data_IF_727534577376
#
_entry.id   IF_727534577376
#
_cell.length_a   1.000
_cell.length_b   1.000
_cell.length_c   1.000
_cell.angle_alpha   90.00
_cell.angle_beta   90.00
_cell.angle_gamma   90.00
#
_symmetry.space_group_name_H-M   'P 1'
#
loop_
_entity.id
_entity.type
_entity.pdbx_description
1 polymer ?
#
# COMPACT_ATOMS: atom_id res chain seq x y z
N UNK A 1 -3.05 3.74 -16.61
CA UNK A 1 -3.19 2.60 -15.63
C UNK A 1 -2.28 2.78 -13.89
N UNK A 2 -2.75 3.17 -12.88
CA UNK A 2 -2.89 3.47 -11.45
C UNK A 2 -2.60 2.39 -11.04
N UNK A 3 -1.96 2.23 -9.73
CA UNK A 3 -1.69 0.76 -8.98
C UNK A 3 -1.44 1.81 -7.97
N UNK A 4 -3.06 1.20 -7.05
CA UNK A 4 -3.03 1.47 -5.48
C UNK A 4 -3.14 0.83 -4.18
N UNK A 5 -2.35 0.71 -3.61
CA UNK A 5 -2.05 -0.78 -2.22
C UNK A 5 -3.36 0.34 -1.13
N UNK A 6 -4.21 -0.27 -0.66
CA UNK A 6 -4.97 0.36 0.49
C UNK A 6 -4.45 -0.61 1.64
N UNK A 7 -3.67 -0.50 2.60
CA UNK A 7 -3.43 -0.80 3.97
C UNK A 7 -5.27 -0.85 4.35
N UNK A 8 -5.43 -2.21 4.98
CA UNK A 8 -6.47 -3.21 5.05
C UNK A 8 -6.40 -4.41 6.37
N UNK A 9 -7.36 -4.14 7.10
CA UNK A 9 -7.83 -5.15 8.23
C UNK A 9 -9.31 -5.53 7.52
N UNK A 10 -9.29 -6.32 7.15
CA UNK A 10 -10.58 -7.38 6.68
C UNK A 10 -11.27 -6.17 5.72
N UNK A 11 -12.05 -5.51 5.97
CA UNK A 11 -13.09 -5.29 5.07
C UNK A 11 -12.65 -3.44 4.85
N UNK A 12 -12.12 -2.97 5.78
CA UNK A 12 -11.57 -1.62 6.28
C UNK A 12 -10.01 -1.37 6.18
N UNK A 13 -9.79 0.21 5.74
CA UNK A 13 -8.49 0.66 5.43
C UNK A 13 -8.53 0.60 7.20
N UNK A 14 -7.19 0.56 7.54
CA UNK A 14 -7.02 0.63 8.74
C UNK A 14 -5.90 1.98 8.89
N UNK A 15 -6.00 2.23 10.31
CA UNK A 15 -5.27 3.55 10.97
C UNK A 15 -3.56 3.26 10.49
N UNK A 16 -3.24 1.75 10.76
CA UNK A 16 -1.69 1.29 10.73
C UNK A 16 -1.10 0.48 9.32
N UNK A 17 -0.64 1.71 8.85
CA UNK A 17 0.18 1.00 7.85
C UNK A 17 0.92 0.02 7.97
N UNK A 18 1.95 0.54 8.78
CA UNK A 18 3.19 -0.82 9.27
C UNK A 18 2.26 -2.20 9.65
N UNK A 19 1.26 -2.25 10.72
CA UNK A 19 0.70 -3.21 11.07
C UNK A 19 -0.52 -4.10 10.81
N UNK A 20 -1.03 -3.52 9.21
CA UNK A 20 -1.99 -3.98 9.22
C UNK A 20 -1.95 -5.45 8.84
N UNK A 21 -2.97 -6.25 8.62
CA UNK A 21 -3.32 -7.84 7.77
C UNK A 21 -2.67 -7.92 6.80
N UNK A 22 -3.02 -6.59 5.65
CA UNK A 22 -2.86 -7.01 4.24
C UNK A 22 -2.51 -5.47 3.35
N UNK A 23 -2.31 -5.57 2.27
CA UNK A 23 -3.01 -4.49 1.46
C UNK A 23 -3.62 -5.31 0.45
N UNK A 24 -5.25 -4.19 -0.03
CA UNK A 24 -5.72 -4.39 -1.13
C UNK A 24 -5.28 -3.70 -2.29
N UNK A 25 -4.92 -4.51 -3.52
CA UNK A 25 -4.07 -3.48 -4.44
C UNK A 25 -4.98 -3.46 -5.54
N UNK A 26 -5.80 -2.90 -5.94
CA UNK A 26 -6.18 -2.15 -7.16
C UNK A 26 -5.63 -1.59 -8.52
N UNK A 27 -5.69 -2.12 -9.21
CA UNK A 27 -5.40 -1.35 -10.24
C UNK A 27 -6.52 -0.69 -11.19
N UNK A 28 -6.39 0.70 -11.81
CA UNK A 28 -7.33 1.02 -11.81
C UNK A 28 -7.03 2.03 -12.95
N UNK A 29 -7.93 1.93 -14.21
CA UNK A 29 -7.69 2.56 -15.65
C UNK A 29 -8.75 3.02 -16.11
N UNK A 30 -8.89 4.47 -17.00
CA UNK A 30 -10.09 5.46 -17.24
C UNK A 30 -11.10 5.80 -15.74
N UNK A 31 -10.74 5.46 -14.82
CA UNK A 31 -11.13 5.71 -13.51
C UNK A 31 -12.29 4.72 -13.43
N UNK A 32 -11.63 3.42 -13.52
CA UNK A 32 -12.66 2.25 -13.01
C UNK A 32 -11.60 1.36 -12.63
N UNK A 33 -11.82 0.76 -11.57
CA UNK A 33 -11.29 -0.66 -10.92
C UNK A 33 -11.68 -1.98 -12.17
N UNK A 34 -9.99 -1.96 -12.63
CA UNK A 34 -10.00 -3.12 -13.91
C UNK A 34 -9.44 -4.71 -12.98
N UNK A 35 -8.42 -4.45 -11.57
CA UNK A 35 -8.24 -5.49 -10.74
C UNK A 35 -8.36 -5.05 -9.86
N UNK A 36 -8.56 -6.17 -8.47
CA UNK A 36 -8.61 -6.07 -7.16
C UNK A 36 -8.32 -7.22 -6.85
N UNK A 37 -7.08 -6.94 -5.69
CA UNK A 37 -6.34 -8.26 -4.97
C UNK A 37 -6.25 -8.38 -4.06
N UNK A 38 -5.79 -8.84 -2.95
CA UNK A 38 -5.27 -9.09 -1.39
C UNK A 38 -4.19 -9.76 -1.09
N UNK A 39 -3.16 -8.88 -0.63
CA UNK A 39 -1.78 -9.49 -0.20
C UNK A 39 -1.52 -9.43 0.96
N UNK A 40 -1.27 -10.74 1.92
CA UNK A 40 -0.95 -10.42 2.77
C UNK A 40 0.26 -9.42 3.68
N UNK A 41 0.28 -8.73 4.76
CA UNK A 41 1.39 -8.39 5.10
C UNK A 41 2.65 -9.19 5.22
N UNK A 42 4.09 -8.77 4.39
CA UNK A 42 4.97 -10.11 4.56
C UNK A 42 6.00 -9.48 5.90
N UNK A 43 5.16 -8.51 6.45
CA UNK A 43 6.15 -8.83 8.14
C UNK A 43 6.43 -7.21 7.89
N UNK A 44 6.52 -6.41 9.64
CA UNK A 44 6.72 -5.07 9.21
C UNK A 44 8.33 -5.53 9.77
N UNK A 45 8.61 -4.28 9.18
CA UNK A 45 10.40 -4.07 9.11
C UNK A 45 10.55 -2.67 9.08
N UNK A 46 11.28 -1.49 9.60
CA UNK A 46 11.40 -0.74 9.19
C UNK A 46 12.06 -0.32 7.88
N UNK A 47 11.38 0.36 6.83
CA UNK A 47 11.72 0.61 5.43
C UNK A 47 11.44 -0.54 4.23
N UNK A 48 11.22 -1.54 5.12
CA UNK A 48 10.65 -2.76 3.92
C UNK A 48 9.35 -2.74 3.07
N UNK A 49 8.10 -2.29 4.17
CA UNK A 49 7.50 -1.93 3.31
C UNK A 49 7.38 -1.24 2.00
N UNK A 50 7.76 0.31 2.30
CA UNK A 50 7.67 1.32 1.20
C UNK A 50 8.59 0.34 -0.23
N UNK A 51 9.61 -0.40 0.01
CA UNK A 51 10.42 -1.13 -0.96
C UNK A 51 9.34 -2.35 -1.31
N UNK A 52 9.17 -2.98 -0.89
CA UNK A 52 7.72 -4.14 -1.23
C UNK A 52 7.30 -3.63 -1.86
N UNK A 53 5.78 -2.91 -1.67
CA UNK A 53 5.08 -2.36 -2.48
C UNK A 53 5.42 -1.44 -3.71
N UNK A 54 6.99 -0.71 -3.57
CA UNK A 54 7.06 -0.11 -4.94
C UNK A 54 7.65 -1.23 -6.21
N UNK A 55 8.15 -1.99 -5.65
CA UNK A 55 8.72 -3.49 -6.17
C UNK A 55 7.74 -4.39 -7.32
N UNK A 56 6.96 -3.97 -6.54
CA UNK A 56 5.14 -4.71 -7.52
C UNK A 56 4.36 -3.33 -8.29
N UNK A 57 5.74 -1.94 -8.68
CA UNK A 57 4.66 -1.39 -9.09
C UNK A 57 3.89 -0.17 -8.57
N UNK A 58 3.56 -0.59 -7.06
CA UNK A 58 2.52 0.59 -6.05
C UNK A 58 2.90 1.58 -6.56
N UNK A 59 2.23 2.47 -7.11
CA UNK A 59 2.62 4.48 -7.00
C UNK A 59 1.60 4.82 -6.27
N UNK A 60 0.23 4.86 -5.48
CA UNK A 60 -0.27 5.29 -4.75
C UNK A 60 -0.56 4.20 -3.39
N UNK A 61 -0.50 4.73 -2.37
CA UNK A 61 -0.88 4.32 -0.93
C UNK A 61 -1.86 4.78 0.08
N UNK A 62 -2.75 4.17 0.14
CA UNK A 62 -3.86 5.05 1.02
C UNK A 62 -3.82 3.90 2.46
N UNK A 63 -3.67 4.94 3.30
CA UNK A 63 -3.84 4.41 4.95
C UNK A 63 -4.50 5.46 5.90
N UNK A 64 -4.83 5.10 6.63
CA UNK A 64 -5.55 6.00 8.08
C UNK A 64 -4.40 6.41 8.58
N UNK A 65 -2.93 6.01 8.76
CA UNK A 65 -1.97 6.63 9.21
C UNK A 65 -0.64 5.70 9.00
N UNK A 66 0.31 6.36 8.19
CA UNK A 66 1.57 6.29 8.12
C UNK A 66 2.52 6.94 9.16
N UNK A 67 3.95 6.27 9.35
CA UNK A 67 5.10 6.81 9.96
C UNK A 67 6.05 7.47 8.82
N UNK A 68 6.46 8.81 9.38
CA UNK A 68 7.30 9.62 8.78
C UNK A 68 8.23 8.99 7.97
N UNK A 69 8.92 8.18 8.21
CA UNK A 69 10.03 7.02 7.39
C UNK A 69 9.38 6.81 6.19
N UNK A 70 8.47 6.15 6.64
CA UNK A 70 7.56 5.21 5.36
C UNK A 70 7.13 6.45 4.21
N UNK A 71 6.51 7.33 4.61
CA UNK A 71 6.40 8.51 4.00
C UNK A 71 7.45 9.14 3.10
N UNK A 72 8.63 9.66 4.24
CA UNK A 72 10.09 10.08 3.18
C UNK A 72 10.31 8.67 2.16
N UNK A 73 10.17 7.82 2.94
CA UNK A 73 10.75 6.57 1.28
C UNK A 73 10.12 6.13 0.31
N UNK A 74 8.75 6.77 0.37
CA UNK A 74 7.83 6.51 -0.96
C UNK A 74 8.07 8.00 -1.86
N UNK A 75 7.96 9.17 -1.30
CA UNK A 75 8.51 10.39 -1.81
C UNK A 75 10.21 10.42 -2.51
N UNK A 76 10.80 9.87 -1.90
CA UNK A 76 12.12 9.33 -2.33
C UNK A 76 12.12 8.34 -4.03
N UNK A 77 10.85 7.67 -3.65
CA UNK A 77 10.76 6.69 -4.85
C UNK A 77 10.11 7.23 -6.03
N UNK A 78 9.11 7.90 -6.03
CA UNK A 78 8.29 9.07 -6.60
C UNK A 78 6.86 9.57 -6.06
#
# INVERSE_FOLDING_TARGET
MERVAIATDGAQATGHFGHCEGFTIIDVEDGRIVDRRFIPNPGHKPGFLPMFLGDQGINTVVSGGMGAMAVNLFNERG
#
